data_IF_057235551783
#
_entry.id   IF_057235551783
#
_cell.length_a   1.000
_cell.length_b   1.000
_cell.length_c   1.000
_cell.angle_alpha   90.00
_cell.angle_beta   90.00
_cell.angle_gamma   90.00
#
_symmetry.space_group_name_H-M   'P 1'
#
loop_
_entity.id
_entity.type
_entity.pdbx_description
1 polymer ?
#
# COMPACT_ATOMS: atom_id res chain seq x y z
N UNK A 1 -7.44 8.29 17.41
CA UNK A 1 -7.26 7.22 17.57
C UNK A 1 -7.01 6.04 16.17
N UNK A 2 -5.77 5.70 16.14
CA UNK A 2 -5.81 5.24 14.54
C UNK A 2 -6.41 3.79 14.85
N UNK A 3 -7.14 3.17 13.42
CA UNK A 3 -7.97 1.84 13.41
C UNK A 3 -6.99 1.45 12.80
N UNK A 4 -5.60 0.45 13.67
CA UNK A 4 -5.09 -0.51 13.20
C UNK A 4 -5.45 -1.69 12.94
N UNK A 5 -6.84 -2.37 13.57
CA UNK A 5 -6.97 -3.53 13.16
C UNK A 5 -7.54 -3.31 11.50
N UNK A 6 -8.19 -2.02 11.27
CA UNK A 6 -8.80 -1.68 9.65
C UNK A 6 -7.00 -1.78 8.65
N UNK A 7 -6.11 -1.49 9.15
CA UNK A 7 -5.23 -1.23 8.70
C UNK A 7 -4.63 -2.31 8.38
N UNK A 8 -4.43 -3.02 9.49
CA UNK A 8 -4.22 -4.80 9.08
C UNK A 8 -4.85 -5.39 8.04
N UNK A 9 -6.15 -5.30 8.04
CA UNK A 9 -7.56 -6.10 7.50
C UNK A 9 -7.02 -5.07 5.92
N UNK A 10 -6.89 -4.38 5.67
CA UNK A 10 -6.34 -4.29 4.41
C UNK A 10 -4.87 -4.48 3.41
N UNK A 11 -3.96 -4.75 4.73
CA UNK A 11 -2.85 -5.14 4.45
C UNK A 11 -3.27 -6.81 4.03
N UNK A 12 -4.04 -7.01 4.67
CA UNK A 12 -3.74 -8.90 4.31
C UNK A 12 -5.12 -9.06 2.46
N UNK A 13 -5.78 -8.00 2.47
CA UNK A 13 -6.10 -8.30 1.85
C UNK A 13 -5.18 -7.64 0.23
N UNK A 14 -4.75 -6.86 -0.02
CA UNK A 14 -2.93 -6.20 -0.48
C UNK A 14 -2.50 -7.92 -0.56
N UNK A 15 -2.22 -8.39 0.57
CA UNK A 15 -1.95 -9.88 0.38
C UNK A 15 -2.50 -10.72 -0.58
N UNK A 16 -3.75 -11.14 -0.09
CA UNK A 16 -4.40 -12.10 -0.91
C UNK A 16 -3.99 -11.56 -2.31
N UNK A 17 -4.51 -9.87 -2.72
CA UNK A 17 -4.22 -9.71 -4.06
C UNK A 17 -3.28 -10.17 -4.86
N UNK A 18 -1.74 -9.99 -4.02
CA UNK A 18 -0.58 -10.37 -4.67
C UNK A 18 -0.80 -12.20 -4.80
N UNK A 19 -0.93 -12.86 -3.72
CA UNK A 19 -0.68 -14.27 -3.60
C UNK A 19 -1.26 -15.18 -4.47
N UNK A 20 -3.19 -14.51 -5.42
CA UNK A 20 -3.85 -14.79 -6.01
C UNK A 20 -2.88 -14.63 -7.61
N UNK A 21 -2.11 -14.11 -7.56
CA UNK A 21 -1.17 -13.37 -8.97
C UNK A 21 -2.39 -12.41 -9.72
N UNK A 22 -3.40 -11.65 -9.09
CA UNK A 22 -3.75 -10.83 -9.48
C UNK A 22 -3.77 -9.82 -10.41
N UNK A 23 -2.11 -9.32 -9.63
CA UNK A 23 -1.38 -8.32 -10.45
C UNK A 23 -0.45 -8.41 -11.43
N UNK A 24 -0.28 -9.84 -11.54
CA UNK A 24 0.25 -10.60 -13.00
C UNK A 24 -0.65 -10.40 -14.04
N UNK A 25 -2.10 -10.02 -13.78
CA UNK A 25 -2.67 -9.85 -14.81
C UNK A 25 -3.02 -8.83 -15.34
N UNK A 26 -3.31 -7.58 -14.07
CA UNK A 26 -3.64 -6.43 -14.72
C UNK A 26 -2.17 -5.47 -14.76
N UNK A 27 -0.85 -5.73 -14.52
CA UNK A 27 -0.06 -5.29 -14.71
C UNK A 27 0.34 -4.10 -13.57
N UNK A 28 1.91 -3.49 -13.54
CA UNK A 28 2.21 -2.59 -12.26
C UNK A 28 1.43 -1.92 -12.36
N UNK A 29 1.30 -0.82 -12.84
CA UNK A 29 -0.02 0.50 -13.21
C UNK A 29 -0.53 0.10 -12.32
N UNK A 30 -1.47 -0.87 -12.96
CA UNK A 30 -3.27 -0.84 -12.17
C UNK A 30 -3.12 -1.39 -10.52
N UNK A 31 -2.03 -2.30 -10.55
CA UNK A 31 -1.41 -2.68 -9.04
C UNK A 31 -1.44 -1.54 -8.20
N UNK A 32 -0.59 -0.95 -8.34
CA UNK A 32 -0.25 0.49 -7.70
C UNK A 32 -1.53 1.33 -7.55
N UNK A 33 -2.47 1.26 -8.99
CA UNK A 33 -3.82 2.00 -8.66
C UNK A 33 -4.48 0.94 -7.55
N UNK A 34 -4.69 0.55 -7.70
CA UNK A 34 -5.56 -0.53 -6.41
C UNK A 34 -5.34 -0.06 -5.12
N UNK A 35 -3.47 -0.28 -5.19
CA UNK A 35 -3.50 -0.04 -3.29
C UNK A 35 -3.33 1.34 -3.22
N UNK A 36 -3.16 2.40 -4.13
CA UNK A 36 -3.73 3.66 -3.49
C UNK A 36 -4.99 3.81 -3.15
N UNK A 37 -5.86 3.40 -3.88
CA UNK A 37 -7.52 3.53 -3.52
C UNK A 37 -7.90 2.64 -2.32
N UNK A 38 -6.99 1.75 -2.07
CA UNK A 38 -7.02 0.87 -0.92
C UNK A 38 -6.64 2.10 0.60
N UNK A 39 -5.66 2.51 0.05
CA UNK A 39 -4.96 3.23 1.17
C UNK A 39 -5.87 4.22 1.15
N UNK A 40 -6.76 5.08 0.49
CA UNK A 40 -7.09 6.34 0.51
C UNK A 40 -8.99 6.11 1.13
N UNK A 41 -9.46 4.71 0.61
CA UNK A 41 -10.48 3.87 1.50
C UNK A 41 -10.05 3.87 2.41
N UNK A 42 -8.85 3.53 3.18
CA UNK A 42 -8.85 3.05 4.75
C UNK A 42 -8.41 4.27 5.61
N UNK A 43 -8.22 5.95 4.51
CA UNK A 43 -7.75 7.44 5.63
C UNK A 43 -9.16 7.58 5.96
N UNK A 44 -10.17 7.06 5.07
CA UNK A 44 -11.69 7.69 5.47
C UNK A 44 -11.77 6.75 6.89
N UNK A 45 -11.61 6.03 7.10
CA UNK A 45 -11.69 5.07 8.66
C UNK A 45 -10.78 5.04 9.67
N UNK A 46 -9.93 6.25 9.39
CA UNK A 46 -8.61 6.46 10.32
C UNK A 46 -7.28 5.83 10.80
N UNK A 47 -7.56 4.79 9.32
CA UNK A 47 -6.41 3.14 9.14
C UNK A 47 -5.25 4.12 8.83
N UNK A 48 -4.19 3.67 9.34
CA UNK A 48 -2.36 4.10 8.81
C UNK A 48 -2.02 3.33 7.79
N UNK A 49 -2.23 4.58 6.80
CA UNK A 49 -1.14 4.25 5.41
C UNK A 49 -0.11 2.86 5.23
N UNK A 50 1.05 3.59 6.30
CA UNK A 50 2.06 2.99 6.48
C UNK A 50 1.86 1.02 7.40
N UNK A 51 0.87 0.89 8.06
CA UNK A 51 0.28 -0.02 8.16
C UNK A 51 -0.29 -0.99 6.81
N UNK A 52 -1.21 -0.35 6.09
CA UNK A 52 -1.66 -0.86 5.01
C UNK A 52 -0.59 -1.39 4.08
N UNK A 53 0.31 -0.50 3.67
CA UNK A 53 1.52 -0.96 3.34
C UNK A 53 2.44 -2.10 3.83
N UNK A 54 2.60 -2.11 4.85
CA UNK A 54 3.57 -2.78 5.69
C UNK A 54 4.47 -4.20 4.72
N UNK A 55 5.91 -3.98 4.94
CA UNK A 55 6.30 -5.28 4.09
C UNK A 55 6.07 -5.90 2.60
N UNK A 56 5.05 -4.31 2.31
CA UNK A 56 4.67 -4.56 0.73
C UNK A 56 5.50 -3.66 -0.91
N UNK A 57 6.67 -2.98 -0.01
CA UNK A 57 7.67 -1.94 -0.46
C UNK A 57 7.99 -2.22 -1.87
N UNK A 58 8.43 -3.63 -2.10
CA UNK A 58 8.94 -4.46 -3.35
C UNK A 58 8.05 -4.61 -4.68
N UNK A 59 7.15 -4.90 -3.66
CA UNK A 59 5.97 -5.85 -4.67
C UNK A 59 4.98 -4.49 -5.30
N UNK A 60 4.53 -2.63 -4.28
CA UNK A 60 3.91 -1.92 -5.01
C UNK A 60 4.93 -0.78 -5.52
N UNK A 61 5.79 -0.43 -4.60
CA UNK A 61 6.69 0.14 -4.71
C UNK A 61 5.82 1.69 -4.98
N UNK A 62 5.20 1.74 -3.61
CA UNK A 62 5.13 3.13 -3.07
C UNK A 62 4.83 4.12 -1.78
N UNK A 63 5.47 5.50 -1.81
CA UNK A 63 5.29 5.81 -0.59
C UNK A 63 4.02 5.77 0.23
N UNK A 64 4.05 5.15 1.40
CA UNK A 64 2.56 5.13 2.07
C UNK A 64 2.45 6.69 2.43
N UNK A 65 3.65 7.85 2.50
CA UNK A 65 2.86 9.05 2.75
C UNK A 65 2.29 10.07 1.73
N UNK A 66 2.96 10.10 0.45
CA UNK A 66 2.70 10.66 -0.67
C UNK A 66 1.75 10.36 -1.14
N UNK A 67 2.07 8.68 -1.45
CA UNK A 67 1.51 7.63 -2.93
C UNK A 67 2.13 8.01 -3.86
N UNK A 68 3.32 8.76 -3.91
CA UNK A 68 4.13 8.23 -5.05
C UNK A 68 4.74 7.70 -5.71
N UNK A 69 4.69 6.97 -6.83
CA UNK A 69 5.88 5.83 -7.10
C UNK A 69 7.63 5.75 -6.79
N UNK A 70 7.82 4.83 -6.24
CA UNK A 70 9.51 5.20 -6.19
C UNK A 70 9.96 3.89 -5.97
N UNK A 71 11.20 3.39 -6.74
CA UNK A 71 12.48 2.36 -6.49
C UNK A 71 13.09 2.72 -5.68
N UNK A 72 12.94 3.58 -4.65
CA UNK A 72 14.26 3.93 -3.44
C UNK A 72 13.26 4.06 -2.07
N UNK A 73 12.57 3.27 -1.84
CA UNK A 73 11.59 3.03 -0.45
C UNK A 73 12.95 2.54 0.38
N UNK A 74 12.42 3.61 1.77
CA UNK A 74 13.17 2.95 2.98
C UNK A 74 12.30 3.17 4.10
N UNK A 75 12.02 2.13 4.52
CA UNK A 75 10.74 1.81 5.41
C UNK A 75 9.42 2.40 5.02
N UNK A 76 9.40 2.24 3.70
CA UNK A 76 8.08 2.59 3.02
C UNK A 76 7.85 4.00 2.43
N UNK A 77 8.72 4.83 2.83
CA UNK A 77 9.11 6.11 2.69
C UNK A 77 9.87 6.43 1.21
N UNK A 78 9.82 7.56 0.53
CA UNK A 78 10.21 7.67 -0.78
C UNK A 78 11.34 9.20 -0.22
N UNK A 79 12.36 9.33 -1.11
CA UNK A 79 13.00 9.86 -0.91
C UNK A 79 12.90 11.71 -0.50
N UNK A 80 11.43 12.00 -0.52
CA UNK A 80 11.12 13.21 -0.22
C UNK A 80 10.46 13.47 1.39
N UNK A 81 9.88 12.13 1.62
CA UNK A 81 8.91 12.19 2.62
C UNK A 81 9.76 11.26 3.64
N UNK A 82 11.28 11.28 3.74
CA UNK A 82 12.23 10.61 4.70
C UNK A 82 12.59 11.72 5.21
#
# INVERSE_FOLDING_TARGET
MSNHSGSHMLNEVLRIFLDLKISENIGEARTREFAKRLVELGDGYDCNPGEILEGLDKEIGICYFCLNESNDLQDGLCPSCR
#
